data_IF_374598271338
#
_entry.id   IF_374598271338
#
_cell.length_a   1.000
_cell.length_b   1.000
_cell.length_c   1.000
_cell.angle_alpha   90.00
_cell.angle_beta   90.00
_cell.angle_gamma   90.00
#
_symmetry.space_group_name_H-M   'P 1'
#
loop_
_entity.id
_entity.type
_entity.pdbx_description
1 polymer ?
#
# COMPACT_ATOMS: atom_id res chain seq x y z
N UNK A 1 -14.54 -13.96 15.10
CA UNK A 1 -15.31 -12.71 13.99
C UNK A 1 -14.23 -12.31 13.19
N UNK A 2 -14.39 -12.39 11.44
CA UNK A 2 -13.58 -12.50 10.55
C UNK A 2 -13.10 -10.84 10.43
N UNK A 3 -11.87 -10.87 10.57
CA UNK A 3 -11.16 -8.87 10.66
C UNK A 3 -11.13 -8.77 8.91
N UNK A 4 -11.72 -7.72 8.33
CA UNK A 4 -11.08 -7.11 6.89
C UNK A 4 -9.41 -7.03 6.82
N UNK A 5 -9.22 -7.76 5.77
CA UNK A 5 -7.72 -7.46 5.64
C UNK A 5 -7.74 -6.83 4.31
N UNK A 6 -6.66 -5.90 4.76
CA UNK A 6 -6.28 -5.08 3.63
C UNK A 6 -4.38 -4.95 3.81
N UNK A 7 -4.51 -4.72 2.47
CA UNK A 7 -2.89 -4.49 1.72
C UNK A 7 -2.54 -3.51 1.92
N UNK A 8 -1.54 -2.87 2.10
CA UNK A 8 -1.17 -1.47 1.57
C UNK A 8 0.51 -1.77 1.31
N UNK A 9 0.56 -1.17 0.06
CA UNK A 9 1.91 -0.97 -0.71
C UNK A 9 2.31 0.42 0.05
N UNK A 10 3.58 0.19 0.81
CA UNK A 10 4.43 0.75 1.56
C UNK A 10 5.90 1.13 0.75
N UNK A 11 6.08 0.69 -0.35
CA UNK A 11 7.21 0.95 -1.06
C UNK A 11 7.75 2.65 -0.92
N UNK A 12 6.56 3.38 -0.60
CA UNK A 12 7.30 4.87 -0.20
C UNK A 12 8.43 5.03 0.64
N UNK A 13 8.35 4.31 1.93
CA UNK A 13 9.00 4.48 2.89
C UNK A 13 10.30 4.21 2.80
N UNK A 14 10.73 3.07 1.67
CA UNK A 14 11.94 2.68 1.19
C UNK A 14 12.63 4.14 0.24
N UNK A 15 12.10 5.49 -0.24
CA UNK A 15 12.70 6.08 -0.34
C UNK A 15 12.31 7.18 -0.05
N UNK A 16 12.71 8.80 -0.82
CA UNK A 16 12.81 9.82 -0.54
C UNK A 16 11.23 10.44 -0.93
N UNK A 17 9.94 9.78 -0.26
CA UNK A 17 8.94 10.25 -0.92
C UNK A 17 7.88 10.82 0.27
N UNK A 18 8.50 11.99 0.75
CA UNK A 18 8.02 13.13 1.88
C UNK A 18 6.68 13.45 2.32
N UNK A 19 6.39 13.54 1.32
CA UNK A 19 4.87 13.92 0.95
C UNK A 19 3.87 12.48 0.98
N UNK A 20 4.36 11.84 0.45
CA UNK A 20 3.38 10.65 0.60
C UNK A 20 3.68 9.60 1.87
N UNK A 21 4.58 9.40 2.57
CA UNK A 21 5.49 9.06 3.82
C UNK A 21 4.40 9.70 4.81
N UNK A 22 4.19 10.86 5.11
CA UNK A 22 3.77 11.54 5.65
C UNK A 22 2.15 11.58 5.44
N UNK A 23 1.71 11.39 4.62
CA UNK A 23 -0.17 11.18 4.76
C UNK A 23 -0.11 9.79 5.21
N UNK A 24 0.76 9.39 4.46
CA UNK A 24 0.53 7.43 4.94
C UNK A 24 0.70 7.34 6.39
N UNK A 25 1.83 7.82 7.02
CA UNK A 25 1.92 7.92 8.50
C UNK A 25 1.04 8.18 9.48
N UNK A 26 0.53 9.05 9.32
CA UNK A 26 -1.00 9.88 9.23
C UNK A 26 -2.25 9.01 9.67
N UNK A 27 -2.24 9.10 8.29
CA UNK A 27 -3.62 8.19 8.25
C UNK A 27 -3.76 6.64 9.17
N UNK A 28 -2.64 5.82 8.57
CA UNK A 28 -2.40 4.73 9.56
C UNK A 28 -1.99 4.33 10.43
N UNK A 29 -1.61 5.17 11.05
CA UNK A 29 -0.85 5.97 12.79
C UNK A 29 -2.60 5.59 13.32
N UNK A 30 -3.79 6.49 12.84
CA UNK A 30 -4.71 6.14 13.68
C UNK A 30 -5.57 5.01 13.12
N UNK A 31 -5.85 4.43 11.66
CA UNK A 31 -6.97 3.17 11.26
C UNK A 31 -6.24 1.97 11.93
N UNK A 32 -4.78 1.52 12.28
CA UNK A 32 -4.49 0.73 12.92
C UNK A 32 -5.07 0.20 14.52
N UNK A 33 -5.42 1.66 14.99
CA UNK A 33 -6.21 1.15 15.98
C UNK A 33 -7.41 0.73 16.18
N UNK A 34 -8.30 0.14 14.94
CA UNK A 34 -9.15 -0.41 14.62
C UNK A 34 -8.65 -1.94 14.28
N UNK A 35 -9.04 -2.48 15.20
CA UNK A 35 -8.64 -3.76 15.57
C UNK A 35 -9.51 -4.96 15.07
N UNK A 36 -10.80 -5.05 14.06
CA UNK A 36 -11.47 -5.63 12.91
C UNK A 36 -11.16 -5.51 11.87
N UNK A 37 -9.83 -4.49 12.00
CA UNK A 37 -8.81 -4.36 10.35
C UNK A 37 -7.71 -5.13 10.55
N UNK A 38 -7.28 -5.75 9.65
CA UNK A 38 -5.81 -6.45 9.86
C UNK A 38 -4.85 -6.17 8.52
N UNK A 39 -3.83 -5.45 8.85
CA UNK A 39 -3.41 -4.28 7.89
C UNK A 39 -1.58 -5.60 7.71
N UNK A 40 -1.69 -5.36 6.16
CA UNK A 40 -0.53 -6.23 5.36
C UNK A 40 -0.01 -5.08 5.32
N UNK A 41 1.39 -4.39 5.78
CA UNK A 41 2.54 -3.54 5.14
C UNK A 41 3.62 -4.47 4.58
N UNK A 42 3.81 -4.15 2.95
CA UNK A 42 4.67 -4.50 2.65
C UNK A 42 5.68 -3.22 2.03
N UNK A 43 7.13 -3.27 2.12
CA UNK A 43 8.18 -2.57 1.73
C UNK A 43 9.09 -3.63 1.65
N UNK A 44 10.38 -3.20 0.96
CA UNK A 44 11.68 -3.62 1.27
C UNK A 44 12.36 -3.92 2.57
N UNK A 45 12.12 -2.32 3.32
CA UNK A 45 12.95 -1.70 4.31
C UNK A 45 11.44 -2.36 5.44
N UNK A 46 11.34 -3.56 6.22
CA UNK A 46 10.31 -3.44 6.56
C UNK A 46 10.59 -3.22 8.09
N UNK A 47 11.46 -3.16 8.78
CA UNK A 47 12.49 -2.82 9.84
C UNK A 47 11.79 -1.13 9.70
N UNK A 48 12.32 -0.41 8.79
CA UNK A 48 11.15 0.99 9.22
C UNK A 48 10.47 0.90 9.22
N UNK A 49 9.44 0.23 8.69
CA UNK A 49 8.03 0.30 8.66
C UNK A 49 7.52 -0.23 10.22
N UNK A 50 8.22 -1.16 10.83
CA UNK A 50 7.72 -1.58 12.35
C UNK A 50 8.61 -0.61 13.61
N UNK A 51 9.26 0.33 13.05
CA UNK A 51 9.49 1.46 13.92
C UNK A 51 8.52 2.77 13.56
N UNK A 52 7.91 2.78 12.62
CA UNK A 52 7.10 3.68 12.57
C UNK A 52 5.35 3.31 13.65
N UNK A 53 5.01 1.95 12.69
CA UNK A 53 3.64 1.17 13.26
C UNK A 53 4.01 0.48 14.70
N UNK A 54 4.78 -0.20 15.43
CA UNK A 54 4.92 -0.88 15.83
C UNK A 54 4.88 -2.57 15.57
N UNK A 55 4.15 -2.97 16.72
CA UNK A 55 4.12 -4.66 16.53
C UNK A 55 2.91 -4.84 16.97
N UNK A 56 1.97 -5.24 16.51
CA UNK A 56 0.79 -5.10 16.83
C UNK A 56 0.13 -6.28 16.32
N UNK A 57 -1.19 -7.24 16.80
CA UNK A 57 -1.84 -8.44 16.71
C UNK A 57 -2.25 -8.16 15.35
N UNK A 58 -2.84 -7.16 14.92
CA UNK A 58 -3.37 -6.42 13.56
C UNK A 58 -2.62 -6.04 12.65
N UNK A 59 -1.38 -6.34 12.41
CA UNK A 59 -0.21 -5.93 11.34
C UNK A 59 0.73 -6.70 11.26
N UNK A 60 0.61 -7.06 10.33
CA UNK A 60 1.41 -8.00 9.38
C UNK A 60 2.42 -7.41 8.34
N UNK A 61 3.82 -7.08 8.60
CA UNK A 61 4.50 -6.78 7.73
C UNK A 61 5.44 -7.69 6.62
N UNK A 62 5.02 -7.22 5.08
CA UNK A 62 5.82 -8.29 4.14
C UNK A 62 6.91 -7.46 3.62
N UNK A 63 8.04 -8.12 3.23
CA UNK A 63 9.17 -7.70 2.56
C UNK A 63 8.92 -8.26 1.36
N UNK A 64 9.00 -7.34 0.56
CA UNK A 64 9.19 -7.56 -0.89
C UNK A 64 10.50 -8.06 -1.03
N UNK A 65 10.35 -9.32 -2.79
CA UNK A 65 12.03 -10.21 -2.73
C UNK A 65 12.33 -9.20 -3.88
N UNK A 66 11.24 -9.30 -4.96
CA UNK A 66 11.83 -8.64 -6.25
C UNK A 66 11.68 -7.54 -6.69
N UNK A 67 13.17 -6.76 -6.97
CA UNK A 67 13.75 -5.38 -6.65
C UNK A 67 13.09 -5.04 -8.06
N UNK A 68 12.39 -5.30 -9.20
CA UNK A 68 12.08 -5.12 -10.70
C UNK A 68 10.45 -4.61 -10.26
N UNK A 69 10.32 -3.09 -9.94
CA UNK A 69 8.89 -3.06 -10.17
C UNK A 69 8.10 -3.55 -11.16
N UNK A 70 8.04 -3.66 -12.12
CA UNK A 70 7.07 -4.54 -13.20
C UNK A 70 7.10 -6.02 -13.06
N UNK A 71 8.14 -6.28 -12.25
CA UNK A 71 7.61 -7.69 -12.03
C UNK A 71 7.16 -7.70 -10.61
N UNK A 72 7.59 -6.62 -9.34
CA UNK A 72 6.44 -6.63 -8.26
C UNK A 72 4.68 -6.49 -8.91
N UNK A 73 4.80 -6.06 -9.39
CA UNK A 73 3.16 -5.14 -10.07
C UNK A 73 2.54 -6.01 -10.80
N UNK A 74 3.29 -6.93 -11.39
CA UNK A 74 3.14 -8.15 -12.29
C UNK A 74 2.30 -9.24 -11.68
N UNK A 75 3.42 -9.54 -10.61
CA UNK A 75 3.48 -10.93 -10.16
C UNK A 75 3.20 -11.08 -8.57
N UNK A 76 4.74 -10.57 -7.99
CA UNK A 76 4.56 -10.60 -6.65
C UNK A 76 3.17 -10.01 -5.78
N UNK A 77 2.97 -8.96 -6.39
CA UNK A 77 1.81 -8.05 -5.49
C UNK A 77 0.72 -8.87 -5.66
N UNK A 78 -0.02 -9.64 -6.90
CA UNK A 78 -0.74 -10.41 -6.76
C UNK A 78 -0.57 -11.68 -6.47
N UNK A 79 0.24 -12.19 -6.19
CA UNK A 79 0.51 -13.34 -5.57
C UNK A 79 0.43 -13.20 -3.61
N UNK A 80 0.81 -12.08 -3.35
CA UNK A 80 0.60 -11.34 -1.81
C UNK A 80 -0.60 -11.41 -1.54
N UNK A 81 -1.63 -10.75 -2.31
CA UNK A 81 -3.01 -10.77 -2.20
C UNK A 81 -4.07 -11.91 -2.18
N UNK A 82 -3.58 -12.83 -3.49
CA UNK A 82 -4.32 -14.15 -2.82
C UNK A 82 -3.39 -15.09 -1.89
N UNK A 83 -2.18 -15.18 -1.54
CA UNK A 83 -1.99 -16.15 -0.75
C UNK A 83 -2.60 -15.46 0.75
N UNK A 84 -2.71 -13.97 0.75
CA UNK A 84 -3.06 -13.97 2.75
C UNK A 84 -4.60 -13.59 2.31
N UNK A 85 -5.24 -13.84 1.20
CA UNK A 85 -6.85 -13.50 1.00
C UNK A 85 -7.51 -12.26 1.35
N UNK A 86 -6.32 -11.17 0.55
CA UNK A 86 -6.64 -9.81 0.34
C UNK A 86 -8.04 -9.45 0.22
N UNK A 87 -8.52 -8.57 0.67
CA UNK A 87 -9.94 -8.28 0.46
C UNK A 87 -9.68 -6.59 -0.26
N UNK A 88 -8.86 -5.64 0.79
CA UNK A 88 -8.73 -4.73 -0.03
C UNK A 88 -7.00 -4.03 0.04
N UNK A 89 -6.47 -3.84 -1.46
CA UNK A 89 -5.24 -3.27 -1.39
C UNK A 89 -5.21 -1.99 -1.77
N UNK A 90 -4.00 -1.09 -0.77
CA UNK A 90 -4.30 0.44 -0.86
C UNK A 90 -2.96 0.57 -1.84
N UNK A 91 -3.26 1.69 -3.09
CA UNK A 91 -1.78 1.94 -3.67
C UNK A 91 -1.89 3.32 -3.72
N UNK A 92 -0.67 3.81 -4.00
CA UNK A 92 0.08 4.88 -4.44
C UNK A 92 0.00 5.34 -5.91
N UNK A 93 -0.33 5.92 -6.69
CA UNK A 93 -0.32 6.13 -8.05
C UNK A 93 -0.49 5.19 -8.93
N UNK A 94 0.26 3.81 -8.82
CA UNK A 94 0.16 3.08 -9.41
C UNK A 94 -0.55 1.41 -9.03
N UNK A 95 -1.23 1.32 -9.64
CA UNK A 95 -1.31 -0.42 -9.39
C UNK A 95 -1.12 -1.45 -10.50
N UNK A 96 -1.55 -2.69 -9.94
CA UNK A 96 -1.47 -3.90 -10.56
C UNK A 96 -2.15 -3.94 -11.54
N UNK A 97 -1.63 -4.46 -12.93
CA UNK A 97 -2.48 -4.65 -13.77
C UNK A 97 -3.77 -5.31 -13.75
N UNK A 98 -3.16 -7.11 -12.80
CA UNK A 98 -3.90 -8.26 -12.22
C UNK A 98 -4.80 -7.36 -10.92
N UNK A 99 -6.08 -7.82 -11.15
CA UNK A 99 -6.75 -7.06 -10.39
C UNK A 99 -7.22 -8.40 -8.97
N UNK A 100 -6.99 -8.77 -8.41
CA UNK A 100 -7.37 -10.13 -7.62
C UNK A 100 -8.23 -9.09 -6.66
N UNK A 101 -8.16 -8.50 -5.98
CA UNK A 101 -9.25 -7.83 -4.73
C UNK A 101 -9.75 -6.44 -5.20
N UNK A 102 -10.74 -5.48 -4.19
CA UNK A 102 -10.58 -4.24 -4.78
C UNK A 102 -9.77 -3.15 -4.22
N UNK A 103 -9.02 -2.21 -5.13
CA UNK A 103 -7.80 -1.29 -5.05
C UNK A 103 -8.72 -0.32 -4.49
N UNK A 104 -7.70 0.47 -4.10
CA UNK A 104 -7.67 1.60 -3.68
C UNK A 104 -6.65 2.69 -3.98
N UNK A 105 -6.60 3.33 -4.66
CA UNK A 105 -5.82 4.41 -5.19
C UNK A 105 -5.79 5.83 -4.64
N UNK A 106 -4.87 6.24 -4.30
CA UNK A 106 -4.45 7.59 -3.74
C UNK A 106 -3.37 8.14 -4.59
N UNK A 107 -4.12 9.59 -5.27
CA UNK A 107 -2.72 10.71 -5.90
C UNK A 107 -3.09 11.63 -4.97
N UNK A 108 -1.47 11.98 -4.60
CA UNK A 108 -1.45 13.18 -3.97
C UNK A 108 -1.56 14.53 -4.60
N UNK A 109 -1.15 14.58 -6.07
CA UNK A 109 -0.79 15.89 -6.53
C UNK A 109 -2.34 16.22 -7.25
N UNK A 110 -2.23 16.89 -6.46
CA UNK A 110 -3.68 17.67 -6.74
C UNK A 110 -3.64 18.88 -8.46
N UNK A 111 -2.16 19.11 -8.95
CA UNK A 111 -2.23 19.43 -10.05
C UNK A 111 -2.70 18.48 -11.23
N UNK A 112 -2.77 16.95 -11.49
CA UNK A 112 -3.50 16.33 -11.76
C UNK A 112 -5.04 16.74 -11.78
N UNK A 113 -5.82 17.43 -10.99
CA UNK A 113 -7.30 17.45 -10.83
C UNK A 113 -7.31 18.93 -11.72
N UNK A 114 -6.10 20.28 -11.55
CA UNK A 114 -6.49 21.30 -12.02
C UNK A 114 -6.16 21.18 -13.16
N UNK A 115 -5.32 20.50 -13.46
CA UNK A 115 -4.72 20.37 -15.16
C UNK A 115 -5.32 18.97 -15.83
N UNK A 116 -6.06 18.41 -15.72
CA UNK A 116 -6.54 17.18 -16.22
C UNK A 116 -6.24 16.99 -17.57
N UNK A 117 -5.57 17.97 -18.50
CA UNK A 117 -5.43 18.08 -19.87
C UNK A 117 -3.99 17.45 -20.12
N UNK A 118 -3.17 17.95 -19.20
CA UNK A 118 -1.84 17.26 -18.83
C UNK A 118 -1.30 16.25 -18.61
N UNK A 119 -2.68 15.04 -17.71
CA UNK A 119 -2.46 13.53 -17.82
C UNK A 119 -2.82 12.48 -18.17
N UNK A 120 -3.02 11.48 -18.53
CA UNK A 120 -3.47 10.41 -18.65
C UNK A 120 -5.07 10.35 -18.18
N UNK A 121 -5.65 10.22 -18.59
CA UNK A 121 -7.49 9.96 -17.69
C UNK A 121 -7.16 8.57 -17.30
N UNK A 122 -6.74 7.89 -17.82
CA UNK A 122 -6.60 6.10 -16.82
C UNK A 122 -5.04 6.30 -16.16
N UNK A 123 -4.61 7.20 -15.77
CA UNK A 123 -3.62 7.70 -14.64
C UNK A 123 -4.18 7.26 -12.86
#
# INVERSE_FOLDING_TARGET
>A
MNKVKLFVDCHVFDGNYQGTTTYLKGIYSELIKFKNIHFYFASYNTDALSKIFGYQDNITYIKYSTKNKFLRLLFEIPKLISKNKIQYAHFQYVVPPLKKCKYILTIHDVLFLDFPEYFPLTY
#
